data_IF_337890803554
#
_entry.id   IF_337890803554
#
_cell.length_a   1.000
_cell.length_b   1.000
_cell.length_c   1.000
_cell.angle_alpha   90.00
_cell.angle_beta   90.00
_cell.angle_gamma   90.00
#
_symmetry.space_group_name_H-M   'P 1'
#
loop_
_entity.id
_entity.type
_entity.pdbx_description
1 polymer ?
#
# COMPACT_ATOMS: atom_id res chain seq x y z
N UNK A 1 33.86 16.45 21.59
CA UNK A 1 35.38 15.79 22.40
C UNK A 1 34.37 14.15 22.82
N UNK A 2 34.64 13.27 21.95
CA UNK A 2 34.12 11.81 22.14
C UNK A 2 35.31 10.98 22.72
N UNK A 3 35.05 10.16 23.77
CA UNK A 3 35.99 9.27 24.00
C UNK A 3 35.78 7.78 23.36
N UNK A 4 36.89 7.45 22.68
CA UNK A 4 36.78 5.88 22.21
C UNK A 4 37.65 5.30 23.37
N UNK A 5 36.46 4.27 23.71
CA UNK A 5 37.66 3.12 24.50
C UNK A 5 37.38 1.84 24.02
N UNK A 6 38.61 1.78 23.64
CA UNK A 6 39.10 -0.04 22.87
C UNK A 6 39.15 -0.71 24.05
N UNK A 7 37.91 -2.35 23.48
CA UNK A 7 38.38 -3.33 24.30
C UNK A 7 38.29 -4.42 23.35
N UNK A 8 39.68 -4.89 22.82
CA UNK A 8 40.09 -6.03 22.30
C UNK A 8 39.44 -7.51 23.25
N UNK A 9 38.83 -7.87 23.08
CA UNK A 9 38.13 -9.39 23.31
C UNK A 9 38.46 -10.64 22.33
N UNK A 10 39.29 -10.95 21.54
CA UNK A 10 39.20 -12.49 21.38
C UNK A 10 38.53 -13.37 21.86
N UNK A 11 37.86 -13.62 21.19
CA UNK A 11 37.04 -15.53 20.92
C UNK A 11 36.19 -16.17 19.60
N UNK A 12 37.20 -17.02 18.91
CA UNK A 12 37.25 -17.31 17.91
C UNK A 12 36.10 -18.28 17.66
N UNK A 13 34.65 -17.62 17.31
CA UNK A 13 33.88 -18.91 17.16
C UNK A 13 33.35 -17.95 15.94
N UNK A 14 33.26 -19.42 14.76
CA UNK A 14 33.26 -19.19 13.39
C UNK A 14 31.66 -18.52 13.49
N UNK A 15 31.12 -17.83 13.10
CA UNK A 15 29.78 -17.22 12.28
C UNK A 15 29.62 -17.72 10.73
N UNK A 16 29.33 -18.94 10.38
CA UNK A 16 29.28 -19.25 9.00
C UNK A 16 28.19 -18.19 8.69
N UNK A 17 28.54 -17.07 8.04
CA UNK A 17 27.50 -16.32 7.25
C UNK A 17 26.81 -17.43 6.36
N UNK A 18 25.75 -17.70 6.33
CA UNK A 18 24.57 -17.74 5.86
C UNK A 18 24.31 -16.80 4.29
N UNK A 19 25.03 -17.10 3.10
CA UNK A 19 24.40 -16.20 2.30
C UNK A 19 23.20 -16.65 1.72
N UNK A 20 22.46 -15.63 2.18
CA UNK A 20 20.96 -15.83 1.68
C UNK A 20 21.34 -15.96 0.26
N UNK A 21 21.83 -16.17 -0.49
CA UNK A 21 21.64 -16.68 -2.59
C UNK A 21 19.84 -17.26 -2.36
N UNK A 22 18.90 -16.57 -2.62
CA UNK A 22 18.00 -16.96 -2.88
C UNK A 22 18.06 -17.77 -4.60
N UNK A 23 17.80 -19.29 -4.30
CA UNK A 23 17.47 -20.00 -5.65
C UNK A 23 17.07 -19.17 -6.67
N UNK A 24 17.50 -18.33 -7.77
CA UNK A 24 17.12 -17.74 -9.01
C UNK A 24 16.60 -19.34 -9.85
N UNK A 25 14.96 -19.54 -9.78
CA UNK A 25 14.65 -20.78 -10.57
C UNK A 25 14.88 -20.39 -11.81
N UNK A 26 15.95 -21.32 -12.20
CA UNK A 26 16.74 -21.51 -13.58
C UNK A 26 15.82 -21.79 -14.82
N UNK A 27 15.13 -20.75 -15.05
CA UNK A 27 14.49 -21.17 -16.57
C UNK A 27 14.87 -19.86 -18.28
N UNK A 28 14.20 -20.80 -19.16
CA UNK A 28 14.91 -20.08 -20.57
C UNK A 28 14.39 -18.42 -20.82
N UNK A 29 14.99 -18.04 -20.90
CA UNK A 29 15.03 -16.37 -21.04
C UNK A 29 13.67 -15.66 -20.78
N UNK A 30 13.57 -15.49 -19.07
CA UNK A 30 12.48 -14.78 -18.88
C UNK A 30 12.92 -13.26 -19.48
N UNK A 31 11.72 -12.36 -20.04
CA UNK A 31 11.99 -11.31 -20.85
C UNK A 31 12.47 -10.22 -19.66
N UNK A 32 13.69 -9.56 -19.80
CA UNK A 32 14.34 -8.35 -18.93
C UNK A 32 13.71 -7.22 -19.16
N UNK A 33 13.38 -6.66 -17.75
CA UNK A 33 12.62 -5.02 -17.89
C UNK A 33 13.58 -4.13 -17.02
N UNK A 34 13.46 -3.23 -17.46
CA UNK A 34 14.57 -2.01 -16.89
C UNK A 34 13.38 -1.21 -16.53
N UNK A 35 14.00 -0.25 -15.60
CA UNK A 35 12.77 1.05 -14.41
C UNK A 35 13.70 2.26 -15.04
N UNK A 36 13.50 3.19 -15.58
CA UNK A 36 14.06 4.40 -15.71
C UNK A 36 12.96 5.62 -15.01
N UNK A 37 13.36 6.35 -13.85
CA UNK A 37 12.86 7.34 -13.35
C UNK A 37 13.74 8.48 -14.18
N UNK A 38 12.84 10.25 -14.54
CA UNK A 38 13.57 11.56 -14.62
C UNK A 38 12.67 12.18 -13.86
N UNK A 39 13.67 13.09 -13.07
CA UNK A 39 12.90 14.28 -12.28
C UNK A 39 14.52 14.82 -11.32
N UNK A 40 14.91 15.92 -11.31
CA UNK A 40 16.11 16.82 -10.49
C UNK A 40 15.34 16.50 -8.92
N UNK A 41 14.38 16.20 -8.79
CA UNK A 41 13.81 16.65 -7.58
C UNK A 41 13.81 14.66 -6.83
N UNK A 42 13.96 14.21 -7.47
CA UNK A 42 14.25 12.76 -7.27
C UNK A 42 15.83 12.53 -6.93
N UNK A 43 16.59 13.06 -7.81
CA UNK A 43 18.35 13.03 -7.61
C UNK A 43 18.61 13.21 -6.38
N UNK A 44 17.66 14.46 -6.32
CA UNK A 44 18.03 15.68 -4.92
C UNK A 44 17.60 14.73 -3.95
N UNK A 45 16.64 13.95 -3.92
CA UNK A 45 15.81 13.00 -2.59
C UNK A 45 14.89 13.86 -2.07
N UNK A 46 14.31 15.07 -3.07
CA UNK A 46 13.26 16.29 -2.44
C UNK A 46 11.93 15.30 -2.34
N UNK A 47 11.47 14.25 -3.39
CA UNK A 47 10.56 13.96 -3.49
C UNK A 47 11.21 11.72 -3.59
N UNK A 48 10.08 11.14 -2.87
CA UNK A 48 10.81 9.45 -3.03
C UNK A 48 10.16 9.24 -4.26
N UNK A 49 11.06 8.38 -5.05
CA UNK A 49 10.69 7.97 -6.36
C UNK A 49 9.42 7.03 -6.02
N UNK A 50 8.10 6.88 -5.92
CA UNK A 50 7.39 5.96 -5.38
C UNK A 50 6.73 5.28 -6.97
N UNK A 51 7.48 6.08 -8.21
CA UNK A 51 6.75 5.26 -9.23
C UNK A 51 7.45 4.16 -9.61
N UNK A 52 8.97 4.35 -9.52
CA UNK A 52 9.66 2.84 -9.97
C UNK A 52 9.23 1.98 -8.69
N UNK A 53 9.13 2.52 -7.39
CA UNK A 53 8.80 1.44 -6.89
C UNK A 53 7.21 0.47 -6.90
N UNK A 54 6.48 1.64 -7.26
CA UNK A 54 4.79 0.76 -7.92
C UNK A 54 4.80 0.03 -9.15
N UNK A 55 5.67 0.52 -10.09
CA UNK A 55 6.10 -0.16 -11.61
C UNK A 55 6.83 -1.55 -11.33
N UNK A 56 7.81 -1.96 -9.95
CA UNK A 56 8.61 -2.66 -9.62
C UNK A 56 7.68 -4.28 -9.35
N UNK A 57 6.75 -2.98 -8.36
CA UNK A 57 5.42 -4.03 -7.43
C UNK A 57 4.98 -4.55 -8.31
N UNK A 58 4.29 -3.96 -9.34
CA UNK A 58 3.19 -4.04 -10.31
C UNK A 58 4.01 -5.96 -11.64
N UNK A 59 5.33 -5.37 -11.96
CA UNK A 59 5.74 -6.57 -12.70
C UNK A 59 5.91 -7.48 -11.84
N UNK A 60 6.56 -7.28 -10.71
CA UNK A 60 6.70 -8.63 -9.60
C UNK A 60 5.30 -9.39 -9.47
N UNK A 61 4.42 -8.77 -9.30
CA UNK A 61 2.71 -8.91 -9.32
C UNK A 61 2.21 -9.76 -10.42
N UNK A 62 3.12 -9.61 -11.67
CA UNK A 62 3.28 -10.70 -12.66
C UNK A 62 4.41 -11.78 -12.80
N UNK A 63 5.02 -11.61 -12.12
CA UNK A 63 6.45 -12.33 -12.12
C UNK A 63 7.56 -12.35 -12.81
N UNK A 64 7.50 -10.63 -13.10
CA UNK A 64 8.53 -10.42 -13.73
C UNK A 64 9.30 -9.39 -12.78
N UNK A 65 10.73 -9.63 -12.73
CA UNK A 65 11.84 -9.22 -11.97
C UNK A 65 12.26 -7.97 -12.48
N UNK A 66 12.39 -6.67 -12.14
CA UNK A 66 12.92 -6.07 -12.53
C UNK A 66 14.68 -5.41 -12.68
N UNK A 67 15.52 -5.83 -13.65
CA UNK A 67 16.70 -6.15 -13.76
C UNK A 67 17.36 -4.50 -12.48
N UNK A 68 17.13 -3.88 -13.10
CA UNK A 68 17.69 -2.24 -12.79
C UNK A 68 16.54 -1.22 -12.34
N UNK A 69 16.32 -0.09 -11.72
CA UNK A 69 15.97 1.04 -11.48
C UNK A 69 17.03 2.12 -12.04
N UNK A 70 16.68 2.48 -12.92
CA UNK A 70 17.86 4.33 -12.96
C UNK A 70 17.14 5.60 -12.45
N UNK A 71 17.51 6.05 -11.98
CA UNK A 71 17.71 7.86 -11.54
C UNK A 71 18.17 8.87 -11.86
N UNK A 72 17.47 9.62 -13.10
CA UNK A 72 18.29 10.53 -13.55
C UNK A 72 17.84 11.84 -13.59
N UNK A 73 18.68 13.01 -13.49
CA UNK A 73 18.18 14.42 -13.89
C UNK A 73 17.17 15.00 -14.81
N UNK A 74 16.99 15.51 -15.42
CA UNK A 74 16.46 16.31 -15.83
C UNK A 74 17.09 16.82 -17.62
N UNK A 75 18.83 16.40 -17.53
CA UNK A 75 19.61 16.63 -18.02
C UNK A 75 19.64 15.71 -19.24
N UNK A 76 19.31 16.66 -20.92
CA UNK A 76 19.35 15.44 -21.59
C UNK A 76 20.27 14.29 -21.81
N UNK A 77 21.71 14.45 -21.30
CA UNK A 77 22.92 13.98 -21.54
C UNK A 77 22.87 12.94 -20.56
N UNK A 78 22.13 12.87 -19.72
CA UNK A 78 21.80 12.00 -18.64
C UNK A 78 20.76 10.84 -18.64
N UNK A 79 19.75 11.64 -19.27
CA UNK A 79 18.62 10.78 -19.56
C UNK A 79 19.09 9.53 -20.72
N UNK A 80 19.50 10.08 -21.77
CA UNK A 80 20.30 9.39 -23.33
C UNK A 80 21.29 8.50 -22.27
N UNK A 81 22.03 8.66 -21.51
CA UNK A 81 23.02 7.87 -20.76
C UNK A 81 21.99 6.45 -20.06
N UNK A 82 20.74 7.18 -19.40
CA UNK A 82 19.90 5.96 -18.79
C UNK A 82 19.66 5.09 -19.69
N UNK A 83 18.99 5.77 -20.80
CA UNK A 83 18.86 5.03 -22.39
C UNK A 83 19.09 3.91 -22.75
N UNK A 84 20.84 4.13 -22.99
CA UNK A 84 21.62 3.46 -23.46
C UNK A 84 22.07 2.20 -22.76
N UNK A 85 22.31 3.23 -21.34
CA UNK A 85 22.82 1.87 -19.88
C UNK A 85 21.21 0.76 -19.98
N UNK A 86 19.90 1.17 -20.11
CA UNK A 86 19.04 0.08 -20.11
C UNK A 86 18.65 -0.86 -21.20
N UNK A 87 18.49 0.21 -21.94
CA UNK A 87 18.40 -1.07 -23.59
C UNK A 87 19.32 -1.52 -23.89
N UNK A 88 20.70 -1.70 -23.77
CA UNK A 88 21.71 -2.36 -23.72
C UNK A 88 21.71 -4.16 -23.49
N UNK A 89 20.56 -4.00 -22.10
CA UNK A 89 20.49 -5.05 -21.34
C UNK A 89 19.23 -5.52 -21.37
N UNK A 90 17.74 -5.02 -21.08
CA UNK A 90 16.65 -5.05 -21.02
C UNK A 90 16.16 -5.60 -22.65
N UNK A 91 14.73 -6.07 -22.34
CA UNK A 91 14.01 -6.48 -23.41
C UNK A 91 12.98 -5.74 -23.41
N UNK A 92 12.58 -4.87 -22.15
CA UNK A 92 11.78 -3.58 -22.32
C UNK A 92 12.15 -2.66 -21.49
N UNK A 93 11.89 -1.81 -21.58
CA UNK A 93 12.14 -0.19 -20.78
C UNK A 93 11.15 0.69 -20.29
N UNK A 94 10.62 1.07 -18.84
CA UNK A 94 9.55 1.48 -18.40
C UNK A 94 10.33 3.16 -18.15
N UNK A 95 10.12 3.90 -18.70
CA UNK A 95 10.42 4.93 -18.27
C UNK A 95 9.66 5.85 -17.79
N UNK A 96 9.52 6.28 -16.69
CA UNK A 96 8.53 7.31 -15.73
C UNK A 96 8.80 8.73 -15.70
N UNK A 97 8.12 10.19 -15.96
CA UNK A 97 8.50 11.19 -15.87
C UNK A 97 9.00 11.92 -17.32
N UNK A 98 9.33 13.14 -17.27
CA UNK A 98 9.77 13.88 -18.13
C UNK A 98 8.95 14.43 -19.59
N UNK A 99 7.38 13.82 -19.48
CA UNK A 99 6.77 13.84 -20.39
C UNK A 99 5.23 15.04 -20.09
N UNK A 100 5.62 16.09 -19.36
CA UNK A 100 5.42 17.20 -19.32
C UNK A 100 5.11 18.76 -20.24
N UNK A 101 4.66 19.74 -19.98
CA UNK A 101 4.70 20.25 -21.46
C UNK A 101 6.01 21.73 -20.73
N UNK A 102 6.56 21.67 -19.57
CA UNK A 102 8.03 22.43 -19.93
C UNK A 102 9.19 22.04 -19.89
N UNK A 103 10.28 22.86 -20.41
CA UNK A 103 11.93 23.15 -21.03
C UNK A 103 12.75 22.54 -19.99
N UNK A 104 12.42 21.12 -19.19
CA UNK A 104 13.19 20.23 -18.63
C UNK A 104 12.62 19.01 -18.91
N UNK A 105 11.12 18.65 -19.50
CA UNK A 105 10.73 17.69 -19.87
C UNK A 105 11.43 17.20 -20.75
N UNK A 106 12.51 16.31 -21.46
CA UNK A 106 12.97 15.65 -22.26
C UNK A 106 12.93 14.54 -22.31
N UNK A 107 12.27 13.50 -22.03
CA UNK A 107 12.26 12.63 -22.25
C UNK A 107 11.78 11.85 -23.33
N UNK A 108 11.12 12.44 -24.36
CA UNK A 108 10.21 12.33 -25.63
C UNK A 108 11.53 12.63 -26.61
N UNK A 109 12.40 13.45 -26.14
CA UNK A 109 13.26 14.43 -27.35
C UNK A 109 14.63 13.43 -27.40
N UNK A 110 14.81 13.02 -26.00
CA UNK A 110 15.85 12.25 -26.07
C UNK A 110 16.14 10.90 -26.54
N UNK A 111 14.67 9.79 -25.82
CA UNK A 111 14.31 9.14 -26.94
C UNK A 111 14.42 8.93 -28.29
N UNK A 112 13.69 9.82 -28.76
CA UNK A 112 13.73 10.02 -30.23
C UNK A 112 15.10 10.05 -30.56
N UNK A 113 15.78 10.89 -30.36
CA UNK A 113 17.27 10.89 -30.73
C UNK A 113 18.51 9.49 -30.49
N UNK A 114 18.05 8.60 -29.69
CA UNK A 114 18.26 7.32 -29.24
C UNK A 114 17.82 6.34 -30.13
N UNK A 115 16.87 6.31 -30.56
CA UNK A 115 15.83 5.84 -31.73
C UNK A 115 16.41 6.32 -33.29
N UNK A 116 17.40 7.20 -33.05
CA UNK A 116 17.47 7.61 -34.69
C UNK A 116 15.87 8.21 -35.19
N UNK A 117 14.72 8.40 -34.25
CA UNK A 117 13.50 8.81 -35.18
C UNK A 117 13.43 10.77 -35.26
N UNK A 118 12.43 10.89 -36.21
CA UNK A 118 11.85 12.31 -36.08
C UNK A 118 10.62 12.15 -34.96
N UNK A 119 10.84 13.45 -34.34
CA UNK A 119 9.28 13.79 -33.42
C UNK A 119 8.17 14.16 -34.81
N UNK A 120 7.05 13.86 -34.62
CA UNK A 120 5.76 14.42 -35.22
C UNK A 120 4.62 14.77 -34.08
N UNK A 121 4.32 15.68 -34.42
CA UNK A 121 3.27 16.02 -33.69
C UNK A 121 1.73 15.39 -33.91
N UNK A 122 1.37 14.81 -33.07
CA UNK A 122 -0.10 14.19 -33.35
C UNK A 122 -1.27 14.92 -33.19
N UNK A 123 -2.01 15.50 -34.10
CA UNK A 123 -2.95 15.93 -34.35
C UNK A 123 -4.42 15.36 -33.36
N UNK A 124 -4.62 14.19 -33.24
CA UNK A 124 -5.48 13.54 -32.39
C UNK A 124 -4.85 13.88 -31.05
N UNK A 125 -4.13 13.39 -30.63
CA UNK A 125 -3.79 13.98 -28.80
C UNK A 125 -4.11 15.70 -28.93
N UNK A 126 -3.21 16.38 -29.72
CA UNK A 126 -2.87 17.74 -30.13
C UNK A 126 -3.99 18.24 -29.59
N UNK A 127 -5.62 18.08 -30.62
CA UNK A 127 -7.30 18.03 -30.10
C UNK A 127 -7.73 17.28 -28.64
N UNK A 128 -7.07 16.42 -28.08
CA UNK A 128 -7.44 15.74 -26.98
C UNK A 128 -7.14 17.27 -26.26
N UNK A 129 -5.99 17.37 -25.83
CA UNK A 129 -5.50 18.32 -24.91
C UNK A 129 -6.18 19.70 -25.20
N UNK A 130 -6.16 20.03 -26.09
CA UNK A 130 -7.47 21.51 -26.41
C UNK A 130 -8.75 21.59 -25.70
N UNK A 131 -8.75 20.14 -26.01
CA UNK A 131 -10.54 19.83 -25.58
C UNK A 131 -10.65 19.59 -23.52
N UNK A 132 -9.29 19.23 -23.32
CA UNK A 132 -9.44 19.42 -21.77
C UNK A 132 -9.39 20.25 -21.46
N UNK A 133 -8.44 21.69 -21.68
CA UNK A 133 -8.68 22.70 -21.59
C UNK A 133 -9.78 24.00 -21.75
N UNK A 134 -10.75 23.15 -22.98
CA UNK A 134 -11.78 24.00 -23.00
C UNK A 134 -12.55 23.30 -21.96
N UNK A 135 -12.58 22.55 -21.71
CA UNK A 135 -13.95 21.69 -20.47
C UNK A 135 -13.25 22.68 -19.21
N UNK A 136 -11.90 22.58 -18.73
CA UNK A 136 -11.67 23.66 -17.53
C UNK A 136 -11.89 24.86 -18.27
N UNK A 137 -12.26 25.50 -19.32
CA UNK A 137 -12.72 26.64 -19.22
C UNK A 137 -10.88 27.61 -19.06
N UNK A 138 -10.40 27.18 -19.81
CA UNK A 138 -9.08 27.67 -19.59
C UNK A 138 -8.27 28.08 -20.93
N UNK A 139 -7.62 28.90 -21.43
CA UNK A 139 -6.96 29.01 -22.08
C UNK A 139 -5.67 28.21 -22.62
N UNK A 140 -5.32 27.31 -23.22
CA UNK A 140 -4.78 26.43 -22.94
C UNK A 140 -3.05 26.98 -23.74
N UNK A 141 -1.92 26.97 -22.81
CA UNK A 141 -0.54 27.30 -23.29
C UNK A 141 -0.18 26.69 -24.67
N UNK A 142 0.80 27.52 -25.29
CA UNK A 142 0.98 26.49 -26.56
C UNK A 142 2.43 25.54 -26.34
N UNK A 143 2.79 25.25 -25.23
CA UNK A 143 3.93 24.58 -24.53
C UNK A 143 3.29 23.26 -24.64
N UNK A 144 1.97 23.57 -24.21
CA UNK A 144 1.02 22.13 -23.92
C UNK A 144 0.98 20.80 -25.43
N UNK A 145 1.29 21.28 -26.32
CA UNK A 145 1.32 20.78 -27.50
C UNK A 145 2.67 20.02 -27.82
N UNK A 146 3.59 20.20 -26.88
CA UNK A 146 5.05 19.66 -26.67
C UNK A 146 4.62 18.10 -26.85
N UNK A 147 3.45 17.62 -25.41
CA UNK A 147 2.79 16.31 -24.86
C UNK A 147 2.19 15.71 -26.17
N UNK A 148 1.73 16.12 -26.88
CA UNK A 148 1.29 15.66 -28.27
C UNK A 148 2.17 15.31 -29.13
N UNK A 149 3.88 15.52 -29.10
CA UNK A 149 4.97 15.14 -30.52
C UNK A 149 5.44 13.88 -29.49
N UNK A 150 5.41 12.89 -30.45
CA UNK A 150 6.13 11.98 -30.13
C UNK A 150 7.25 11.10 -31.46
N UNK A 151 8.12 9.97 -31.16
CA UNK A 151 8.87 9.65 -32.18
C UNK A 151 8.27 9.05 -33.06
N UNK A 152 8.44 9.07 -34.37
CA UNK A 152 7.97 8.32 -35.33
C UNK A 152 7.98 6.31 -35.29
N UNK A 153 7.00 5.57 -35.35
CA UNK A 153 6.79 4.77 -35.16
C UNK A 153 6.47 4.09 -33.74
N UNK A 154 5.98 5.53 -32.83
CA UNK A 154 5.12 5.44 -31.67
C UNK A 154 4.12 4.36 -31.64
N UNK A 155 3.92 3.88 -30.83
CA UNK A 155 2.51 3.12 -30.63
C UNK A 155 2.18 4.13 -29.33
N UNK A 156 1.07 5.15 -29.57
CA UNK A 156 0.33 5.64 -28.41
C UNK A 156 -0.25 4.95 -27.10
N UNK A 157 -0.26 5.50 -25.89
CA UNK A 157 -0.49 4.99 -24.38
C UNK A 157 -2.00 5.95 -24.40
N UNK A 158 -3.19 5.77 -24.40
CA UNK A 158 -3.99 6.94 -23.94
C UNK A 158 -4.04 7.36 -22.32
N UNK A 159 -3.87 8.62 -21.76
CA UNK A 159 -4.20 9.27 -20.69
C UNK A 159 -5.52 9.59 -20.28
N UNK A 160 -6.35 8.95 -19.62
CA UNK A 160 -7.44 9.22 -19.18
C UNK A 160 -7.56 10.08 -18.05
N UNK A 161 -6.56 10.58 -17.19
CA UNK A 161 -6.49 11.31 -16.17
C UNK A 161 -5.47 12.29 -16.26
N UNK A 162 -4.94 13.12 -17.18
CA UNK A 162 -4.19 14.14 -17.62
C UNK A 162 -3.71 14.00 -18.96
N UNK A 163 -3.32 15.32 -19.25
CA UNK A 163 -2.63 15.70 -20.85
C UNK A 163 -2.02 15.41 -21.22
N UNK A 164 -0.65 14.43 -20.49
CA UNK A 164 0.33 13.61 -21.11
C UNK A 164 0.14 12.00 -21.74
N UNK A 165 -0.02 11.58 -22.58
CA UNK A 165 0.02 10.28 -23.61
C UNK A 165 1.00 9.73 -23.05
N UNK A 166 1.07 8.69 -23.05
CA UNK A 166 2.19 7.67 -22.69
C UNK A 166 2.19 7.29 -24.54
N UNK A 167 3.33 6.62 -24.37
CA UNK A 167 3.50 5.64 -25.47
C UNK A 167 4.41 4.56 -25.61
N UNK A 168 4.77 3.08 -26.68
CA UNK A 168 5.90 2.68 -26.47
C UNK A 168 6.56 2.63 -27.83
N UNK A 169 8.13 2.55 -28.16
CA UNK A 169 8.20 2.59 -29.10
C UNK A 169 9.52 1.25 -29.43
N UNK A 170 9.87 0.75 -30.39
CA UNK A 170 10.80 -0.39 -30.62
C UNK A 170 12.19 0.99 -31.02
N UNK A 171 13.34 0.40 -30.21
CA UNK A 171 14.24 1.21 -30.39
C UNK A 171 14.83 0.23 -30.94
N UNK A 172 15.77 0.30 -32.57
CA UNK A 172 17.30 -0.34 -33.08
C UNK A 172 18.18 -0.65 -32.15
N UNK A 173 18.56 -1.86 -31.63
CA UNK A 173 20.25 -1.96 -31.02
C UNK A 173 20.78 -3.15 -31.37
N UNK A 174 21.56 -3.04 -32.73
CA UNK A 174 22.30 -4.07 -33.49
C UNK A 174 21.14 -4.77 -34.38
N UNK A 175 21.07 -6.01 -33.84
CA UNK A 175 20.41 -6.86 -34.21
C UNK A 175 19.22 -6.79 -32.88
N UNK A 176 19.08 -6.66 -32.01
CA UNK A 176 17.42 -6.69 -30.92
C UNK A 176 16.99 -5.40 -31.24
N UNK A 177 15.57 -5.47 -30.70
CA UNK A 177 14.60 -4.24 -30.83
C UNK A 177 14.28 -4.01 -29.45
N UNK A 178 14.51 -3.75 -28.26
CA UNK A 178 13.96 -3.48 -27.28
C UNK A 178 12.96 -2.66 -27.38
N UNK A 179 11.41 -2.90 -26.60
CA UNK A 179 10.75 -1.73 -26.45
C UNK A 179 10.68 -0.61 -25.07
N UNK A 180 10.95 0.31 -25.43
CA UNK A 180 10.56 1.82 -24.51
C UNK A 180 9.58 1.81 -24.66
N UNK A 181 8.99 2.10 -23.08
CA UNK A 181 7.66 2.40 -23.07
C UNK A 181 7.35 3.74 -21.98
N UNK A 182 7.38 4.63 -21.94
CA UNK A 182 7.01 6.05 -21.74
C UNK A 182 5.30 6.77 -20.90
N UNK A 183 5.98 6.63 -19.92
CA UNK A 183 4.54 6.89 -18.80
C UNK A 183 4.59 8.16 -18.34
N UNK A 184 3.95 9.10 -17.80
CA UNK A 184 4.05 9.98 -17.21
C UNK A 184 4.89 9.91 -15.80
N UNK A 185 5.24 11.16 -15.45
CA UNK A 185 5.79 11.72 -13.87
C UNK A 185 4.58 11.34 -12.72
N UNK A 186 3.39 11.89 -12.97
CA UNK A 186 2.14 12.33 -11.98
C UNK A 186 1.85 10.34 -11.39
N UNK A 187 1.92 10.55 -10.44
CA UNK A 187 1.79 8.57 -9.95
C UNK A 187 0.33 7.91 -10.35
N UNK A 188 -0.96 8.97 -10.35
CA UNK A 188 -2.16 8.99 -10.34
C UNK A 188 -2.43 7.95 -12.29
N UNK A 189 -1.52 9.23 -12.90
CA UNK A 189 -1.32 8.89 -14.44
C UNK A 189 -1.16 7.54 -14.36
N UNK A 190 0.31 7.55 -14.16
CA UNK A 190 1.24 6.47 -14.42
C UNK A 190 0.58 5.59 -14.04
N UNK A 191 0.37 5.04 -12.75
CA UNK A 191 -0.72 4.03 -12.29
C UNK A 191 -1.58 3.37 -13.08
N UNK A 192 -2.97 4.13 -13.46
CA UNK A 192 -3.84 4.21 -14.31
C UNK A 192 -3.87 3.18 -15.74
N UNK A 193 -2.47 3.96 -15.92
CA UNK A 193 -1.80 3.71 -17.35
C UNK A 193 -0.90 2.22 -17.73
N UNK A 194 -0.05 1.97 -16.46
CA UNK A 194 0.52 0.85 -16.21
C UNK A 194 -0.38 -0.23 -15.71
N UNK A 195 -1.42 -0.56 -14.90
CA UNK A 195 -2.14 -1.04 -14.97
C UNK A 195 -3.54 -1.87 -15.99
N UNK A 196 -3.93 -0.79 -16.86
CA UNK A 196 -5.19 -1.02 -17.72
C UNK A 196 -4.29 -1.01 -19.24
N UNK A 197 -3.19 -0.73 -18.82
CA UNK A 197 -2.70 -1.22 -20.48
C UNK A 197 -1.40 -1.65 -20.88
N UNK A 198 -0.42 -1.05 -20.29
CA UNK A 198 1.28 -1.77 -20.10
C UNK A 198 1.54 -2.77 -19.65
N UNK A 199 0.93 -3.29 -18.43
CA UNK A 199 0.92 -4.83 -17.55
C UNK A 199 0.29 -5.50 -18.67
N UNK A 200 -1.22 -5.43 -19.20
CA UNK A 200 -1.39 -6.40 -19.93
C UNK A 200 -0.83 -6.71 -21.33
N UNK A 201 -0.89 -5.36 -21.94
CA UNK A 201 0.58 -5.48 -23.16
C UNK A 201 1.72 -6.74 -22.84
N UNK A 202 2.61 -6.31 -21.57
CA UNK A 202 3.41 -6.78 -21.43
C UNK A 202 3.36 -8.27 -21.74
N UNK A 203 2.12 -8.93 -20.50
CA UNK A 203 1.22 -10.27 -20.32
C UNK A 203 1.18 -10.86 -21.94
N UNK A 204 0.94 -9.78 -23.05
CA UNK A 204 0.32 -10.56 -24.25
C UNK A 204 1.45 -10.84 -25.45
N UNK A 205 2.29 -10.48 -24.78
CA UNK A 205 4.00 -10.35 -25.90
C UNK A 205 4.64 -11.65 -25.20
N UNK A 206 3.90 -13.16 -23.94
CA UNK A 206 4.38 -13.56 -23.80
C UNK A 206 4.37 -15.02 -25.00
N UNK A 207 5.00 -15.21 -25.82
CA UNK A 207 5.11 -16.62 -26.78
C UNK A 207 4.88 -18.09 -25.99
N UNK A 208 5.00 -18.32 -24.37
CA UNK A 208 4.93 -18.95 -23.58
C UNK A 208 3.60 -19.30 -23.27
N UNK A 209 3.08 -20.53 -23.46
CA UNK A 209 1.13 -20.96 -22.16
C UNK A 209 2.16 -20.77 -20.85
N UNK A 210 2.77 -21.05 -20.26
CA UNK A 210 3.81 -20.23 -19.20
C UNK A 210 3.34 -19.47 -18.63
N UNK A 211 2.21 -18.89 -17.78
CA UNK A 211 1.75 -18.16 -16.95
C UNK A 211 2.35 -17.99 -15.34
N UNK A 212 2.50 -16.34 -14.89
CA UNK A 212 2.49 -16.77 -13.69
C UNK A 212 1.44 -16.21 -12.88
N UNK A 213 0.71 -17.04 -12.21
CA UNK A 213 -0.39 -16.49 -11.23
C UNK A 213 0.39 -16.40 -10.02
N UNK A 214 -0.43 -15.62 -9.42
CA UNK A 214 -0.08 -15.23 -7.99
C UNK A 214 -1.16 -15.01 -6.94
N UNK A 215 -0.92 -15.27 -5.87
CA UNK A 215 -1.96 -14.51 -4.76
C UNK A 215 -1.40 -13.62 -3.34
N UNK A 216 -2.14 -12.95 -3.07
CA UNK A 216 -1.86 -11.87 -1.70
C UNK A 216 -2.71 -11.98 -0.79
N UNK A 217 -1.82 -12.28 0.49
CA UNK A 217 -2.64 -12.35 1.44
C UNK A 217 -2.31 -11.06 2.37
N UNK A 218 -3.10 -10.12 2.26
CA UNK A 218 -3.03 -8.91 3.69
C UNK A 218 -2.95 -9.84 5.29
N UNK A 219 -2.07 -9.43 5.46
CA UNK A 219 -2.56 -9.39 7.20
C UNK A 219 -1.97 -8.64 8.20
N UNK A 220 -2.49 -8.94 9.61
CA UNK A 220 -2.76 -7.86 10.50
C UNK A 220 -2.46 -8.83 12.04
N UNK A 221 -1.86 -8.24 12.65
CA UNK A 221 -1.84 -9.25 13.50
C UNK A 221 -0.14 -10.07 14.43
N UNK A 222 0.25 -9.87 13.41
CA UNK A 222 1.80 -10.93 13.62
C UNK A 222 2.72 -10.00 12.82
N UNK A 223 3.77 -10.27 13.09
CA UNK A 223 5.31 -9.78 12.53
C UNK A 223 5.08 -10.62 11.41
N UNK A 224 6.58 -10.29 10.69
CA UNK A 224 6.83 -10.59 9.38
C UNK A 224 7.83 -12.00 9.89
N UNK A 225 8.38 -12.03 10.75
CA UNK A 225 9.57 -13.25 11.38
C UNK A 225 8.32 -14.34 11.88
N UNK A 226 6.92 -13.59 12.64
CA UNK A 226 6.30 -14.73 12.88
C UNK A 226 5.41 -15.26 11.62
N UNK A 227 5.25 -14.57 10.50
CA UNK A 227 4.62 -14.98 9.16
C UNK A 227 5.62 -16.01 8.90
N UNK A 228 6.73 -15.80 8.49
CA UNK A 228 7.88 -16.32 7.66
C UNK A 228 8.01 -18.02 8.82
N UNK A 229 8.21 -17.84 10.18
CA UNK A 229 7.85 -19.16 10.80
C UNK A 229 6.60 -19.75 10.75
N UNK A 230 5.64 -19.29 10.88
CA UNK A 230 4.43 -19.55 10.33
C UNK A 230 4.12 -20.80 9.22
N UNK A 231 4.45 -20.25 8.23
CA UNK A 231 4.76 -20.30 6.88
C UNK A 231 6.07 -21.58 6.38
N UNK A 232 7.41 -21.44 7.47
CA UNK A 232 8.00 -22.24 7.63
C UNK A 232 7.93 -24.12 7.13
N UNK A 233 8.34 -24.12 5.86
CA UNK A 233 8.25 -25.58 5.42
C UNK A 233 6.71 -26.01 4.64
N UNK A 234 6.28 -24.46 4.48
CA UNK A 234 4.80 -24.61 4.14
C UNK A 234 4.85 -25.17 2.51
N UNK A 235 5.49 -24.62 1.83
CA UNK A 235 5.78 -23.98 0.37
C UNK A 235 7.74 -24.38 -0.12
N UNK A 236 7.03 -25.41 -1.27
CA UNK A 236 9.00 -26.09 -1.85
C UNK A 236 8.89 -24.83 -2.61
N UNK A 237 10.29 -23.74 -2.59
CA UNK A 237 10.65 -22.99 -3.24
C UNK A 237 11.16 -23.39 -4.70
N UNK A 238 10.65 -24.70 -4.95
CA UNK A 238 11.15 -25.24 -6.76
C UNK A 238 9.50 -25.34 -7.24
N UNK A 239 8.84 -24.87 -6.50
CA UNK A 239 7.06 -25.31 -6.55
C UNK A 239 6.60 -23.87 -6.71
N UNK A 240 6.82 -22.66 -5.89
CA UNK A 240 6.82 -21.34 -5.79
C UNK A 240 7.37 -20.37 -5.35
N UNK A 241 7.48 -19.13 -5.17
CA UNK A 241 8.22 -18.18 -4.67
C UNK A 241 7.25 -17.58 -3.70
N UNK A 242 7.09 -17.91 -2.10
CA UNK A 242 7.31 -16.90 -1.39
C UNK A 242 7.99 -15.69 -1.49
N UNK A 243 6.93 -14.38 -1.06
CA UNK A 243 7.88 -13.47 -0.89
C UNK A 243 6.60 -12.54 0.33
N UNK A 244 7.34 -11.75 1.03
CA UNK A 244 6.99 -10.62 2.20
C UNK A 244 7.41 -9.17 1.62
N UNK A 245 6.29 -8.33 2.17
CA UNK A 245 6.26 -7.40 2.17
C UNK A 245 5.81 -6.40 3.04
N UNK A 246 6.48 -5.97 3.86
CA UNK A 246 5.85 -4.88 5.01
C UNK A 246 5.28 -3.77 4.61
N UNK A 247 4.24 -3.11 4.94
CA UNK A 247 3.51 -2.20 4.58
C UNK A 247 2.95 -1.55 5.82
N UNK A 248 3.64 -0.58 6.61
CA UNK A 248 3.31 -0.43 7.92
C UNK A 248 1.60 0.49 7.86
N UNK A 249 0.76 -0.22 8.14
CA UNK A 249 0.61 -1.36 9.71
C UNK A 249 0.90 -2.91 9.62
N UNK A 250 0.57 -3.29 8.18
CA UNK A 250 0.25 -4.76 7.59
C UNK A 250 1.63 -5.16 7.47
N UNK A 251 1.61 -6.88 6.92
CA UNK A 251 2.31 -7.45 6.62
C UNK A 251 1.45 -8.27 5.10
N UNK A 252 2.01 -8.37 4.00
CA UNK A 252 1.30 -8.87 3.03
C UNK A 252 1.96 -10.23 2.86
N UNK A 253 1.58 -11.37 2.80
CA UNK A 253 2.16 -12.25 2.23
C UNK A 253 1.85 -12.98 0.45
N UNK A 254 2.72 -12.98 -0.20
CA UNK A 254 2.22 -13.39 -1.60
C UNK A 254 2.73 -14.55 -2.01
N UNK A 255 2.09 -15.20 -2.56
CA UNK A 255 2.77 -16.49 -3.78
C UNK A 255 2.56 -16.61 -4.69
N UNK A 256 3.71 -16.93 -5.26
CA UNK A 256 3.76 -16.59 -6.34
C UNK A 256 4.25 -18.31 -7.42
N UNK A 257 3.36 -18.60 -8.28
CA UNK A 257 3.29 -20.31 -9.11
C UNK A 257 3.60 -19.55 -10.71
N UNK A 258 4.52 -20.52 -11.12
CA UNK A 258 5.22 -20.17 -12.87
C UNK A 258 4.90 -21.64 -13.14
N UNK A 259 4.08 -21.88 -14.38
CA UNK A 259 4.02 -22.96 -15.39
C UNK A 259 2.74 -22.37 -16.39
N UNK A 260 1.98 -24.01 -17.19
CA UNK A 260 1.06 -23.67 -17.59
C UNK A 260 0.08 -23.38 -16.90
N UNK A 261 -0.48 -22.19 -17.67
CA UNK A 261 -1.51 -21.74 -17.22
C UNK A 261 -2.56 -22.37 -15.74
N UNK A 262 -3.24 -23.16 -16.29
CA UNK A 262 -4.39 -24.37 -15.55
C UNK A 262 -3.80 -25.11 -14.51
N UNK A 263 -2.43 -25.71 -14.94
CA UNK A 263 -2.25 -26.16 -13.72
C UNK A 263 -1.37 -25.33 -12.83
N UNK A 264 -0.82 -24.18 -12.97
CA UNK A 264 -0.27 -22.74 -12.21
C UNK A 264 -1.05 -22.73 -11.15
N UNK A 265 -2.34 -22.08 -11.95
CA UNK A 265 -3.84 -22.09 -11.24
C UNK A 265 -4.31 -22.93 -10.29
N UNK A 266 -4.46 -24.50 -10.24
CA UNK A 266 -4.46 -25.22 -9.50
C UNK A 266 -3.71 -25.78 -8.11
N UNK A 267 -2.58 -25.44 -8.71
CA UNK A 267 -1.12 -25.67 -7.79
C UNK A 267 -0.83 -23.77 -7.16
N UNK A 268 -1.51 -22.75 -7.52
CA UNK A 268 -1.66 -21.79 -6.65
C UNK A 268 -2.52 -21.89 -5.87
N UNK A 269 -3.91 -22.13 -6.19
CA UNK A 269 -5.31 -22.94 -4.76
C UNK A 269 -4.81 -23.61 -3.94
N UNK A 270 -4.14 -24.78 -4.14
CA UNK A 270 -3.60 -26.17 -3.28
C UNK A 270 -3.12 -24.89 -2.28
N UNK A 271 -1.69 -24.34 -2.49
CA UNK A 271 -0.56 -23.79 -1.50
C UNK A 271 -1.47 -22.37 -0.72
N UNK A 272 -2.35 -21.89 -1.25
CA UNK A 272 -3.33 -20.61 -0.52
C UNK A 272 -3.97 -21.62 0.19
N UNK A 273 -5.01 -22.52 0.24
CA UNK A 273 -5.28 -23.61 1.14
C UNK A 273 -4.23 -23.73 2.45
N UNK A 274 -2.82 -24.47 2.31
CA UNK A 274 -1.95 -24.08 3.35
C UNK A 274 -1.95 -22.69 3.55
N UNK A 275 -1.46 -21.95 3.11
CA UNK A 275 -1.37 -20.65 3.63
C UNK A 275 -2.41 -20.22 4.88
N UNK A 276 -3.72 -20.40 3.77
CA UNK A 276 -4.77 -19.89 5.04
C UNK A 276 -4.58 -21.02 6.20
N UNK A 277 -4.75 -21.61 6.05
CA UNK A 277 -4.81 -22.80 7.23
C UNK A 277 -3.61 -22.49 8.26
N UNK A 278 -2.49 -21.73 7.87
CA UNK A 278 -1.56 -21.34 8.64
C UNK A 278 -1.14 -20.28 9.23
N UNK A 279 -2.12 -19.35 8.64
CA UNK A 279 -2.39 -18.22 8.94
C UNK A 279 -3.26 -17.37 9.95
N UNK A 280 -4.41 -18.89 9.67
CA UNK A 280 -5.64 -18.66 10.11
C UNK A 280 -6.48 -17.11 10.20
N UNK A 281 -6.38 -16.53 11.59
CA UNK A 281 -7.32 -15.12 11.42
C UNK A 281 -6.21 -13.36 11.10
N UNK A 282 -5.19 -14.21 11.12
CA UNK A 282 -4.12 -13.35 10.94
C UNK A 282 -4.00 -12.68 9.60
N UNK A 283 -4.68 -13.48 8.46
CA UNK A 283 -5.80 -12.89 7.21
C UNK A 283 -6.72 -12.09 7.15
N UNK A 284 -6.68 -11.18 6.51
CA UNK A 284 -7.77 -10.09 6.52
C UNK A 284 -7.94 -10.36 4.91
N UNK A 285 -7.59 -10.20 4.33
CA UNK A 285 -7.97 -10.19 2.80
C UNK A 285 -7.22 -10.58 1.86
N UNK A 286 -7.79 -11.41 0.87
CA UNK A 286 -7.15 -11.65 -0.67
C UNK A 286 -7.20 -10.99 -1.65
N UNK A 287 -6.04 -10.36 -2.36
CA UNK A 287 -5.92 -9.58 -3.45
C UNK A 287 -5.40 -7.60 -2.83
N UNK A 288 -5.63 -6.66 -3.67
CA UNK A 288 -5.48 -5.72 -3.30
C UNK A 288 -6.60 -4.80 -2.63
N UNK A 289 -6.80 -5.71 -1.20
CA UNK A 289 -8.15 -5.16 -0.36
C UNK A 289 -7.69 -5.01 0.90
N UNK A 290 -7.89 -3.94 1.19
CA UNK A 290 -7.63 -2.81 2.60
C UNK A 290 -8.51 -3.15 3.63
N UNK A 291 -8.35 -3.30 5.28
CA UNK A 291 -8.99 -3.21 6.06
C UNK A 291 -10.06 -2.75 6.04
N UNK A 292 -10.49 -1.63 5.70
CA UNK A 292 -11.66 -0.52 5.64
C UNK A 292 -12.91 -0.96 4.93
N UNK A 293 -12.49 -1.64 3.33
CA UNK A 293 -12.99 -2.28 2.22
C UNK A 293 -13.60 -3.58 3.41
N UNK A 294 -12.35 -4.80 4.22
CA UNK A 294 -13.33 -5.67 4.14
C UNK A 294 -14.44 -5.40 5.73
N UNK A 295 -14.02 -4.55 6.26
CA UNK A 295 -15.11 -4.23 7.48
C UNK A 295 -16.51 -3.73 6.49
N UNK A 296 -16.51 -3.08 5.83
CA UNK A 296 -17.53 -2.32 4.73
C UNK A 296 -18.63 -3.56 4.26
N UNK A 297 -17.44 -4.26 3.60
CA UNK A 297 -18.38 -5.18 2.93
C UNK A 297 -19.00 -6.38 4.17
N UNK A 298 -18.44 -6.47 4.83
CA UNK A 298 -18.94 -7.33 6.46
C UNK A 298 -20.10 -6.41 6.83
N UNK A 299 -20.20 -5.33 7.01
CA UNK A 299 -20.87 -4.55 7.23
C UNK A 299 -22.21 -4.35 6.43
N UNK A 300 -22.27 -4.14 5.26
CA UNK A 300 -23.35 -4.49 4.27
C UNK A 300 -23.72 -5.55 4.44
N UNK A 301 -22.84 -6.74 4.41
CA UNK A 301 -23.58 -8.21 4.16
C UNK A 301 -24.64 -8.84 5.57
N UNK A 302 -24.12 -8.22 7.06
CA UNK A 302 -24.64 -8.55 7.77
C UNK A 302 -26.12 -7.52 8.23
N UNK A 303 -26.17 -6.40 7.58
CA UNK A 303 -27.39 -5.24 7.54
C UNK A 303 -26.94 -4.34 8.64
N UNK A 304 -25.73 -4.27 8.98
CA UNK A 304 -25.18 -3.50 10.18
C UNK A 304 -24.66 -2.00 9.70
N UNK A 305 -24.79 -0.74 10.84
CA UNK A 305 -24.47 0.47 10.67
C UNK A 305 -22.95 0.81 11.35
N UNK A 306 -22.35 1.26 11.71
CA UNK A 306 -21.04 1.69 12.36
C UNK A 306 -20.50 3.24 12.56
N UNK A 307 -20.79 3.69 13.80
CA UNK A 307 -20.46 5.29 14.20
C UNK A 307 -18.84 4.98 14.83
N UNK A 308 -17.76 6.27 15.05
CA UNK A 308 -16.87 6.20 15.25
C UNK A 308 -17.05 7.45 16.35
N UNK A 309 -16.46 7.23 18.28
CA UNK A 309 -15.74 8.26 18.54
C UNK A 309 -14.45 8.08 19.06
N UNK A 310 -13.66 9.01 18.22
CA UNK A 310 -12.58 9.35 18.05
C UNK A 310 -11.49 10.15 19.39
N UNK A 311 -10.80 9.89 19.85
CA UNK A 311 -9.73 10.82 20.21
C UNK A 311 -8.26 10.82 19.92
N UNK A 312 -7.39 9.75 20.45
CA UNK A 312 -5.99 9.92 19.95
C UNK A 312 -6.29 10.04 18.23
N UNK A 313 -6.66 8.86 17.49
CA UNK A 313 -7.14 9.25 16.32
C UNK A 313 -6.81 10.06 15.39
N UNK A 314 -7.74 10.91 16.15
CA UNK A 314 -8.23 12.42 15.67
C UNK A 314 -9.06 12.29 13.82
N UNK A 315 -10.18 11.55 14.20
CA UNK A 315 -10.57 11.44 13.12
C UNK A 315 -10.23 10.38 11.76
N UNK A 316 -9.07 9.57 11.78
CA UNK A 316 -8.60 8.99 11.43
C UNK A 316 -9.30 7.63 10.97
N UNK A 317 -10.29 7.24 11.72
CA UNK A 317 -10.80 5.46 11.58
C UNK A 317 -12.08 6.09 10.74
N UNK A 318 -12.56 7.36 10.85
CA UNK A 318 -14.11 8.00 10.00
C UNK A 318 -13.44 8.04 8.89
N UNK A 319 -12.30 8.88 8.70
CA UNK A 319 -11.53 9.08 6.85
C UNK A 319 -11.15 7.65 6.35
N UNK A 320 -10.50 6.58 6.91
CA UNK A 320 -10.15 5.26 6.05
C UNK A 320 -11.95 4.62 5.95
N UNK A 321 -12.98 4.81 6.86
CA UNK A 321 -14.50 4.08 5.89
C UNK A 321 -14.72 5.15 4.68
N UNK A 322 -14.59 6.04 5.20
CA UNK A 322 -15.47 7.00 4.02
C UNK A 322 -14.44 7.12 2.47
N UNK A 323 -13.04 6.71 2.65
CA UNK A 323 -12.36 6.07 1.56
C UNK A 323 -12.83 4.73 0.60
N UNK A 324 -13.55 4.38 1.05
CA UNK A 324 -14.40 3.70 0.24
C UNK A 324 -15.72 3.77 -0.19
N UNK A 325 -15.80 3.65 -1.70
CA UNK A 325 -17.11 4.39 -2.14
C UNK A 325 -18.20 3.37 -1.55
N UNK A 326 -19.37 4.04 -1.57
CA UNK A 326 -20.66 3.23 -0.89
C UNK A 326 -20.71 3.26 0.85
N UNK A 327 -19.57 4.45 0.99
CA UNK A 327 -19.69 3.55 2.61
C UNK A 327 -20.66 4.55 3.43
N UNK A 328 -21.27 5.60 2.74
CA UNK A 328 -22.57 5.74 3.32
C UNK A 328 -23.52 5.01 3.67
N UNK A 329 -23.65 3.86 2.88
CA UNK A 329 -24.86 2.97 3.40
C UNK A 329 -24.55 1.83 4.02
N UNK A 330 -23.48 2.39 5.56
CA UNK A 330 -22.89 1.51 6.46
C UNK A 330 -22.18 2.27 7.66
N UNK A 331 -22.13 3.81 7.24
CA UNK A 331 -21.30 4.59 8.03
C UNK A 331 -22.05 5.68 8.20
N UNK A 332 -22.29 5.80 9.46
CA UNK A 332 -23.89 6.89 9.92
C UNK A 332 -22.73 8.38 10.65
N UNK A 333 -21.44 8.23 10.63
CA UNK A 333 -20.92 9.15 10.82
C UNK A 333 -19.22 8.85 12.16
N UNK A 334 -19.45 10.36 12.83
CA UNK A 334 -18.36 10.09 14.18
C UNK A 334 -18.29 11.26 14.80
N UNK A 335 -17.79 11.23 16.19
CA UNK A 335 -17.55 12.39 16.79
C UNK A 335 -16.04 12.59 16.75
N UNK A 336 -15.34 13.61 17.08
CA UNK A 336 -13.66 13.09 17.55
C UNK A 336 -13.73 14.36 19.04
N UNK A 337 -13.77 13.95 19.35
CA UNK A 337 -14.05 13.82 21.00
C UNK A 337 -12.47 14.32 21.80
N UNK A 338 -11.78 15.30 21.17
CA UNK A 338 -10.63 15.14 21.78
C UNK A 338 -10.44 16.02 22.51
N UNK A 339 -11.58 16.58 23.42
CA UNK A 339 -11.41 17.16 25.04
C UNK A 339 -12.34 16.62 25.62
N UNK A 340 -11.98 16.25 27.21
CA UNK A 340 -12.96 16.24 28.37
C UNK A 340 -14.31 16.71 28.54
N UNK A 341 -14.50 17.57 27.93
CA UNK A 341 -15.68 18.09 27.70
C UNK A 341 -16.45 17.80 26.59
N UNK A 342 -16.03 17.57 25.18
CA UNK A 342 -16.85 16.98 24.39
C UNK A 342 -17.17 15.81 24.80
N UNK A 343 -15.99 14.61 25.70
CA UNK A 343 -16.18 13.39 25.49
C UNK A 343 -17.94 13.23 26.75
N UNK A 344 -18.00 14.48 27.63
CA UNK A 344 -19.04 14.59 28.66
C UNK A 344 -20.18 15.09 27.63
N UNK A 345 -20.11 16.13 26.93
CA UNK A 345 -20.87 16.90 26.47
C UNK A 345 -21.76 16.31 25.35
N UNK A 346 -21.31 15.19 24.11
CA UNK A 346 -21.28 14.41 22.94
C UNK A 346 -21.58 13.55 23.29
N UNK A 347 -20.79 12.47 24.12
CA UNK A 347 -21.01 11.35 24.42
C UNK A 347 -21.38 10.68 25.43
N UNK A 348 -21.64 11.59 26.46
CA UNK A 348 -22.34 11.39 27.69
C UNK A 348 -21.18 10.44 28.56
N UNK A 349 -20.13 10.63 28.49
CA UNK A 349 -18.91 10.66 29.23
C UNK A 349 -18.98 11.06 30.95
N UNK A 350 -19.28 10.11 32.18
CA UNK A 350 -19.54 10.51 33.33
C UNK A 350 -18.29 11.31 33.62
N UNK A 351 -18.75 12.33 34.17
CA UNK A 351 -17.60 13.34 35.41
C UNK A 351 -16.88 12.12 36.13
N UNK A 352 -17.46 11.37 36.77
CA UNK A 352 -17.00 10.35 37.89
C UNK A 352 -15.54 9.54 37.21
N UNK A 353 -16.21 9.25 35.81
CA UNK A 353 -15.69 8.22 35.42
C UNK A 353 -14.07 9.02 34.85
N UNK A 354 -14.86 10.07 34.61
CA UNK A 354 -13.00 11.01 33.92
C UNK A 354 -12.34 11.55 34.97
N UNK A 355 -13.04 11.77 36.28
CA UNK A 355 -12.10 11.56 37.28
C UNK A 355 -10.97 10.80 38.26
N UNK A 356 -11.86 9.03 38.01
CA UNK A 356 -11.51 8.48 38.64
C UNK A 356 -10.36 7.45 37.84
N UNK A 357 -10.76 7.36 36.33
CA UNK A 357 -10.15 6.54 35.94
C UNK A 357 -8.97 7.25 34.52
N UNK A 358 -9.61 8.31 34.91
CA UNK A 358 -8.85 9.22 33.49
C UNK A 358 -9.38 9.01 31.81
N UNK A 359 -8.77 10.17 31.06
CA UNK A 359 -9.56 9.87 29.85
C UNK A 359 -9.09 8.93 29.11
N UNK A 360 -8.04 8.01 29.24
CA UNK A 360 -7.30 7.17 28.88
C UNK A 360 -7.79 5.52 29.57
N UNK A 361 -8.71 5.31 29.51
CA UNK A 361 -9.16 3.98 30.65
C UNK A 361 -10.25 3.36 29.44
N UNK A 362 -10.39 1.94 30.11
CA UNK A 362 -11.24 1.17 29.49
C UNK A 362 -13.35 2.12 29.72
N UNK A 363 -12.82 2.46 31.21
CA UNK A 363 -14.47 2.55 31.33
C UNK A 363 -14.76 4.13 30.27
N UNK A 364 -13.75 4.91 29.97
CA UNK A 364 -13.87 6.20 29.40
C UNK A 364 -14.48 5.74 28.19
N UNK A 365 -13.55 4.52 27.26
CA UNK A 365 -13.87 3.94 25.80
C UNK A 365 -14.93 3.39 25.84
N UNK A 366 -15.43 2.39 26.71
CA UNK A 366 -17.04 2.39 27.22
C UNK A 366 -18.12 2.64 26.69
N UNK A 367 -17.79 4.10 27.63
CA UNK A 367 -19.12 5.48 27.80
C UNK A 367 -18.34 6.09 26.30
N UNK A 368 -17.77 6.30 25.84
CA UNK A 368 -17.50 6.74 24.69
C UNK A 368 -17.79 6.18 23.44
N UNK A 369 -17.98 4.44 23.50
CA UNK A 369 -18.27 3.70 22.39
C UNK A 369 -19.99 3.64 22.17
N UNK A 370 -20.77 3.27 23.85
CA UNK A 370 -21.99 3.51 23.57
C UNK A 370 -22.82 4.98 23.72
N UNK A 371 -22.01 5.85 23.65
CA UNK A 371 -22.64 7.53 23.54
C UNK A 371 -22.63 7.39 22.05
N UNK A 372 -21.64 7.15 21.03
CA UNK A 372 -21.51 7.69 19.75
C UNK A 372 -22.53 6.46 19.00
N UNK A 373 -22.82 5.37 19.61
CA UNK A 373 -23.29 4.16 19.34
C UNK A 373 -25.18 5.17 19.70
N UNK A 374 -25.47 5.36 20.91
CA UNK A 374 -26.92 6.32 21.22
C UNK A 374 -27.12 7.49 20.61
N UNK A 375 -25.81 7.77 20.12
CA UNK A 375 -26.09 9.20 19.41
C UNK A 375 -26.36 9.21 18.26
N UNK A 376 -25.72 8.48 17.88
CA UNK A 376 -25.78 8.08 15.83
C UNK A 376 -26.94 6.90 15.65
N UNK A 377 -27.75 6.09 16.30
CA UNK A 377 -28.24 5.17 16.58
C UNK A 377 -27.97 3.94 15.15
N UNK A 378 -26.30 4.23 15.52
CA UNK A 378 -25.81 2.87 15.00
C UNK A 378 -26.17 1.42 15.30
N UNK A 379 -25.73 0.53 14.50
CA UNK A 379 -25.64 -1.25 15.17
C UNK A 379 -24.89 -1.19 15.67
N UNK A 380 -23.58 -0.63 15.73
CA UNK A 380 -22.08 -0.72 16.53
C UNK A 380 -21.81 1.24 16.50
N UNK A 381 -20.89 0.88 17.55
CA UNK A 381 -20.06 2.34 18.16
C UNK A 381 -18.79 1.60 18.68
N UNK A 382 -17.82 2.27 18.31
CA UNK A 382 -16.31 2.27 18.31
C UNK A 382 -15.74 3.16 18.48
N UNK A 383 -14.74 3.00 19.67
CA UNK A 383 -14.18 4.21 20.24
C UNK A 383 -12.81 4.37 20.49
N UNK A 384 -12.45 5.07 20.34
CA UNK A 384 -10.71 5.39 20.84
C UNK A 384 -10.24 6.04 21.98
N UNK A 385 -9.42 6.03 22.74
CA UNK A 385 -8.82 6.91 23.42
C UNK A 385 -7.38 6.58 24.22
N UNK A 386 -6.39 7.99 23.87
CA UNK A 386 -5.10 7.01 23.81
C UNK A 386 -4.02 8.03 23.91
N UNK A 387 -2.68 7.61 24.19
CA UNK A 387 -1.44 8.98 24.48
C UNK A 387 -0.61 8.69 22.85
N UNK A 388 -0.95 9.49 22.21
CA UNK A 388 -0.25 9.18 20.25
C UNK A 388 1.38 9.58 20.74
N UNK A 389 1.38 10.47 21.60
CA UNK A 389 2.94 11.06 21.93
C UNK A 389 3.68 12.56 21.43
N UNK A 390 4.69 13.06 21.15
CA UNK A 390 5.73 12.58 21.88
C UNK A 390 5.57 12.31 23.71
N UNK A 391 4.54 13.76 23.58
CA UNK A 391 4.74 13.68 24.98
C UNK A 391 2.99 13.14 26.08
N UNK A 392 3.27 13.36 26.93
CA UNK A 392 1.72 13.32 27.80
C UNK A 392 1.42 11.51 28.56
N UNK A 393 2.33 10.66 28.17
CA UNK A 393 2.79 9.60 28.98
C UNK A 393 2.99 9.96 30.14
N UNK A 394 2.70 9.17 31.21
CA UNK A 394 3.63 8.62 32.49
C UNK A 394 4.13 7.67 32.18
N UNK A 395 4.35 7.01 33.65
CA UNK A 395 5.56 5.23 34.39
C UNK A 395 4.71 4.28 33.76
N UNK A 396 2.96 5.04 34.31
CA UNK A 396 1.93 3.56 34.63
C UNK A 396 1.20 3.68 32.90
N UNK A 397 1.08 4.58 32.46
CA UNK A 397 0.21 4.88 30.95
C UNK A 397 1.23 5.54 30.04
N UNK A 398 2.30 4.79 29.13
CA UNK A 398 3.62 5.59 28.49
C UNK A 398 2.79 6.34 27.26
N UNK A 399 3.64 6.77 26.59
CA UNK A 399 3.41 6.87 25.11
C UNK A 399 3.11 5.60 24.40
N UNK A 400 2.12 5.50 23.68
CA UNK A 400 1.63 4.17 22.61
C UNK A 400 0.06 3.89 23.76
N UNK A 401 0.13 4.03 25.01
CA UNK A 401 -1.24 3.67 25.65
C UNK A 401 -2.73 4.08 25.29
N UNK A 402 -3.03 2.64 24.39
CA UNK A 402 -4.36 3.34 23.90
C UNK A 402 -5.36 2.12 24.03
N UNK A 403 -6.69 2.96 24.49
CA UNK A 403 -7.93 1.77 24.37
C UNK A 403 -8.92 1.80 23.65
N UNK A 404 -9.13 0.75 23.08
CA UNK A 404 -10.34 1.00 22.56
C UNK A 404 -11.82 0.27 22.75
N UNK A 405 -12.58 0.46 22.24
CA UNK A 405 -13.64 -0.24 23.05
C UNK A 405 -14.96 -0.44 21.91
N UNK A 406 -15.89 -1.24 21.58
CA UNK A 406 -17.02 -1.88 20.86
C UNK A 406 -18.12 -1.44 21.58
N UNK A 407 -18.95 -1.05 21.38
CA UNK A 407 -20.71 -0.83 21.64
C UNK A 407 -21.72 -1.70 20.80
N UNK A 408 -21.63 -2.92 20.67
CA UNK A 408 -22.68 -3.77 19.67
C UNK A 408 -24.21 -3.96 20.70
N UNK A 409 -25.25 -4.18 19.54
CA UNK A 409 -26.33 -4.87 20.35
C UNK A 409 -26.54 -6.58 20.59
N UNK A 410 -26.96 -6.77 22.20
CA UNK A 410 -27.11 -8.24 21.94
C UNK A 410 -28.79 -8.47 22.60
N UNK A 411 -28.60 -10.02 22.78
CA UNK A 411 -30.39 -10.33 22.62
C UNK A 411 -30.54 -9.33 24.16
N UNK A 412 -31.18 -8.70 24.17
CA UNK A 412 -31.97 -7.65 25.18
C UNK A 412 -31.06 -6.82 26.30
N UNK A 413 -29.76 -6.75 25.85
CA UNK A 413 -28.59 -5.50 26.25
C UNK A 413 -27.84 -5.18 25.72
N UNK A 414 -27.04 -4.29 25.22
CA UNK A 414 -26.39 -3.74 24.62
C UNK A 414 -24.56 -4.38 25.39
N UNK A 415 -24.05 -4.91 24.35
CA UNK A 415 -22.47 -5.45 24.87
C UNK A 415 -21.71 -4.64 24.44
N UNK A 416 -20.65 -4.04 25.98
CA UNK A 416 -19.76 -3.16 25.32
C UNK A 416 -18.54 -4.09 25.62
N UNK A 417 -17.45 -4.17 25.12
CA UNK A 417 -16.31 -4.30 25.13
C UNK A 417 -15.21 -3.64 25.19
N UNK A 418 -14.11 -3.33 25.90
CA UNK A 418 -12.89 -2.69 25.98
C UNK A 418 -11.68 -3.31 25.93
N UNK A 419 -10.90 -2.91 25.20
CA UNK A 419 -8.86 -2.95 26.51
C UNK A 419 -7.88 -2.15 25.60
N UNK A 420 -6.75 -2.00 26.48
CA UNK A 420 -5.87 -1.24 26.47
C UNK A 420 -4.77 -2.10 26.03
N UNK A 421 -3.97 -1.67 24.91
CA UNK A 421 -3.08 -1.23 23.85
C UNK A 421 -2.12 -0.97 24.12
N UNK A 422 -1.24 -1.22 24.90
CA UNK A 422 0.64 -0.94 24.75
C UNK A 422 0.91 -0.60 22.33
N UNK A 423 0.63 0.11 21.98
CA UNK A 423 0.97 0.83 20.50
C UNK A 423 2.67 0.98 20.56
N UNK A 424 3.41 0.86 19.34
CA UNK A 424 5.05 1.38 19.37
C UNK A 424 4.75 2.12 18.50
N UNK A 425 6.25 2.60 18.40
CA UNK A 425 6.65 4.10 17.18
C UNK A 425 6.27 5.43 17.31
N UNK A 426 6.20 6.15 16.59
CA UNK A 426 6.13 7.65 16.43
C UNK A 426 4.75 8.22 16.73
N UNK A 427 4.39 9.11 16.72
CA UNK A 427 2.72 10.03 16.97
C UNK A 427 1.89 9.04 15.73
N UNK A 428 2.31 9.31 13.98
CA UNK A 428 1.91 8.84 13.43
C UNK A 428 1.47 7.28 13.38
N UNK A 429 2.61 6.55 13.93
CA UNK A 429 2.54 5.50 13.51
C UNK A 429 1.66 4.64 14.68
N UNK A 430 1.26 4.95 16.13
CA UNK A 430 0.19 5.05 16.88
C UNK A 430 -0.96 5.22 16.16
N UNK A 431 -1.31 6.50 15.85
CA UNK A 431 -2.50 6.97 15.60
C UNK A 431 -3.13 5.58 14.28
N UNK A 432 -2.07 5.24 13.29
CA UNK A 432 -2.26 4.20 11.95
C UNK A 432 -2.72 2.73 13.00
N UNK A 433 -1.63 2.77 13.69
CA UNK A 433 -2.13 1.42 14.69
C UNK A 433 -3.47 1.43 14.97
N UNK A 434 -4.06 2.58 16.07
CA UNK A 434 -5.26 2.40 16.89
C UNK A 434 -6.42 2.52 15.82
N UNK A 435 -6.05 3.14 14.61
CA UNK A 435 -7.16 2.80 13.51
C UNK A 435 -7.53 1.45 12.83
N UNK A 436 -6.27 0.74 12.53
CA UNK A 436 -6.20 -0.40 12.21
C UNK A 436 -6.53 -1.26 13.13
N UNK A 437 -6.60 -1.46 14.46
CA UNK A 437 -7.05 -1.80 15.54
C UNK A 437 -8.61 -1.87 15.64
N UNK A 438 -8.60 -0.42 15.50
CA UNK A 438 -10.11 0.00 16.01
C UNK A 438 -11.20 -1.11 15.12
N UNK A 439 -10.26 -0.76 13.67
CA UNK A 439 -11.61 -1.38 12.37
C UNK A 439 -11.07 -3.09 12.12
N UNK A 440 -10.35 -3.67 13.06
CA UNK A 440 -9.78 -4.85 12.95
C UNK A 440 -10.96 -5.67 14.38
N UNK A 441 -11.12 -4.79 15.22
CA UNK A 441 -11.79 -5.11 16.21
C UNK A 441 -13.48 -5.40 15.56
N UNK A 442 -14.28 -4.48 14.31
CA UNK A 442 -15.13 -4.13 14.17
C UNK A 442 -15.12 -5.51 13.26
N UNK A 443 -14.02 -6.10 12.22
CA UNK A 443 -13.91 -6.95 11.36
C UNK A 443 -14.42 -8.46 11.99
N UNK A 444 -13.50 -8.63 13.65
CA UNK A 444 -13.86 -9.80 14.21
C UNK A 444 -15.03 -10.19 15.09
N UNK A 445 -15.78 -8.50 14.99
CA UNK A 445 -16.41 -8.94 15.75
C UNK A 445 -17.73 -9.50 15.05
N UNK A 446 -17.94 -8.88 13.61
CA UNK A 446 -18.34 -9.43 12.72
C UNK A 446 -18.26 -10.84 12.22
N UNK A 447 -17.31 -11.25 12.19
CA UNK A 447 -16.76 -12.98 12.29
C UNK A 447 -17.13 -13.69 13.19
N UNK A 448 -17.77 -13.59 14.19
CA UNK A 448 -18.28 -13.63 15.74
C UNK A 448 -16.61 -13.78 16.46
N UNK A 449 -15.72 -13.46 16.55
CA UNK A 449 -14.28 -13.84 16.97
C UNK A 449 -14.36 -12.52 17.66
N UNK A 450 -13.58 -12.94 18.48
CA UNK A 450 -12.30 -12.28 19.63
C UNK A 450 -11.42 -10.75 19.34
N UNK A 451 -11.77 -10.06 20.01
CA UNK A 451 -10.52 -8.90 19.66
C UNK A 451 -9.23 -9.23 19.50
N UNK A 452 -7.79 -9.17 18.92
CA UNK A 452 -6.64 -9.29 19.08
C UNK A 452 -6.08 -9.26 20.27
N UNK A 453 -5.31 -10.21 21.33
CA UNK A 453 -4.53 -10.09 22.13
C UNK A 453 -3.95 -8.65 22.05
N UNK A 454 -3.41 -7.99 23.38
CA UNK A 454 -3.28 -6.84 23.79
C UNK A 454 -1.03 -6.89 23.43
N UNK A 455 -0.90 -8.01 23.07
CA UNK A 455 0.45 -8.13 22.37
C UNK A 455 1.39 -7.90 21.13
N UNK A 456 0.25 -8.25 19.77
CA UNK A 456 1.21 -8.04 18.66
C UNK A 456 1.97 -9.40 18.63
N UNK A 457 1.83 -10.45 19.93
CA UNK A 457 3.17 -11.29 20.09
C UNK A 457 4.08 -11.31 21.09
N UNK A 458 3.99 -10.19 22.05
CA UNK A 458 3.98 -9.62 23.56
C UNK A 458 3.58 -9.83 24.49
N UNK A 459 3.81 -10.97 25.45
CA UNK A 459 2.92 -11.10 26.62
C UNK A 459 1.75 -10.89 27.31
N UNK A 460 0.83 -11.30 27.65
CA UNK A 460 0.02 -10.28 27.90
C UNK A 460 -0.92 -10.15 29.35
N UNK A 461 -2.23 -10.01 29.54
CA UNK A 461 -3.00 -9.75 30.33
C UNK A 461 -4.44 -10.43 29.92
N UNK A 462 -5.70 -10.51 31.15
CA UNK A 462 -6.46 -11.30 31.06
C UNK A 462 -8.04 -10.64 30.94
N UNK A 463 -9.19 -10.75 30.27
CA UNK A 463 -10.21 -10.68 29.84
C UNK A 463 -11.22 -9.78 31.59
N UNK A 464 -11.39 -8.37 31.10
CA UNK A 464 -12.20 -7.81 31.98
C UNK A 464 -14.06 -7.66 30.99
N UNK A 465 -14.96 -8.10 31.66
CA UNK A 465 -15.95 -7.69 30.75
C UNK A 465 -16.31 -6.41 31.54
N UNK A 466 -16.93 -5.37 30.48
CA UNK A 466 -17.51 -4.28 31.79
C UNK A 466 -19.14 -4.59 31.82
N UNK A 467 -19.21 -4.66 33.13
CA UNK A 467 -20.69 -4.63 33.54
C UNK A 467 -21.34 -3.44 33.58
#
# INVERSE_FOLDING_TARGET
>A
MVLWISGRNSDNTSLATSHLGRPIVKTKRQRRVAIISTGDELVQGRTIDTNAAYIADRLGAIGIEAQSIVTVGDYPEQIEWAWHHSLARADIVIATGGLGPTADDRTSETLAHVADAELYLDEEQAQRIRRFFEVLKRSMPENNLKQAKFPVGAEIIPNELGTAPGYRLAVPQGQRRPIAVVLPGVPREMKAMLDTQVIPWILSQSEDDRSIVSRTFQTFGMSESALDEALMGAIDPDEARLSFRASFPQVSVRIAVIGVKSEAEHKLEALSEIVRARLGDAVVAEGDVTMEQVVGELLKRHKQTLATAESCSGGLIGNRITNVAGSSEYYLGGVIAYSNELKRKTLSVSPETLSRFGAVSEETACEMALGVRNLSQASLGIATTGIAGPDGGTKEKPVGTVTIALAADGLGSTNVRARTYQLWGNRDWIKILTSQVALDWVRRHLLGRDPLASDFGLRGSRWQSCS
#
